data_IF_120925824783
#
_entry.id   IF_120925824783
#
_cell.length_a   1.000
_cell.length_b   1.000
_cell.length_c   1.000
_cell.angle_alpha   90.00
_cell.angle_beta   90.00
_cell.angle_gamma   90.00
#
_symmetry.space_group_name_H-M   'P 1'
#
loop_
_entity.id
_entity.type
_entity.pdbx_description
1 polymer ?
#
# COMPACT_ATOMS: atom_id res chain seq x y z
N UNK A 1 31.65 45.46 -12.00
CA UNK A 1 30.61 45.30 -10.62
C UNK A 1 30.12 46.80 -9.95
N UNK A 2 29.70 47.37 -10.96
CA UNK A 2 29.12 48.62 -10.70
C UNK A 2 27.39 48.54 -9.82
N UNK A 3 26.82 47.73 -10.41
CA UNK A 3 25.36 47.47 -10.29
C UNK A 3 24.89 46.64 -9.13
N UNK A 4 26.21 45.54 -8.36
CA UNK A 4 25.87 45.26 -7.13
C UNK A 4 26.58 45.59 -6.01
N UNK A 5 25.48 45.85 -4.99
CA UNK A 5 26.48 45.81 -3.68
C UNK A 5 26.97 44.71 -3.21
N UNK A 6 28.49 44.79 -2.18
CA UNK A 6 28.83 43.48 -1.59
C UNK A 6 27.87 43.14 -1.04
N UNK A 7 26.58 43.27 -0.22
CA UNK A 7 25.67 42.60 0.61
C UNK A 7 24.64 42.14 -0.35
N UNK A 8 25.01 42.40 -2.02
CA UNK A 8 23.90 41.72 -2.83
C UNK A 8 24.72 40.52 -3.37
N UNK A 9 25.95 40.59 -3.46
CA UNK A 9 27.33 39.43 -4.00
C UNK A 9 26.94 38.54 -2.32
N UNK A 10 26.81 38.97 -1.44
CA UNK A 10 27.05 38.37 -0.28
C UNK A 10 25.79 37.96 -0.31
N UNK A 11 24.31 38.02 -0.60
CA UNK A 11 22.79 37.50 -0.26
C UNK A 11 22.95 36.28 -1.07
N UNK A 12 23.59 36.79 -2.73
CA UNK A 12 23.42 35.82 -3.72
C UNK A 12 24.61 34.50 -3.70
N UNK A 13 25.13 34.94 -3.17
CA UNK A 13 26.24 33.66 -2.30
C UNK A 13 26.15 33.17 -1.75
N UNK A 14 25.46 33.28 -0.73
CA UNK A 14 24.35 32.33 0.36
C UNK A 14 22.72 31.75 -0.47
N UNK A 15 22.50 32.15 -1.05
CA UNK A 15 21.46 31.95 -2.49
C UNK A 15 22.14 30.64 -2.89
N UNK A 16 23.41 30.66 -3.56
CA UNK A 16 23.93 29.42 -4.54
C UNK A 16 24.06 28.85 -3.68
N UNK A 17 25.03 29.08 -2.43
CA UNK A 17 25.47 28.23 -1.82
C UNK A 17 24.88 26.85 -0.85
N UNK A 18 23.54 27.82 -0.76
CA UNK A 18 22.44 26.81 0.20
C UNK A 18 21.92 26.13 -0.91
N UNK A 19 22.24 26.79 -2.43
CA UNK A 19 21.04 25.51 -3.70
C UNK A 19 22.65 24.43 -3.83
N UNK A 20 23.55 24.89 -3.83
CA UNK A 20 24.95 23.79 -4.16
C UNK A 20 24.67 22.47 -2.76
N UNK A 21 24.58 23.04 -1.53
CA UNK A 21 23.74 21.86 -0.48
C UNK A 21 22.68 21.09 -0.63
N UNK A 22 21.76 21.86 -1.53
CA UNK A 22 20.40 21.03 -1.98
C UNK A 22 20.70 19.80 -2.98
N UNK A 23 21.37 20.17 -3.91
CA UNK A 23 22.46 18.98 -5.05
C UNK A 23 23.35 18.51 -4.47
N UNK A 24 22.65 17.48 -3.86
CA UNK A 24 23.70 15.72 -3.48
C UNK A 24 24.52 15.76 -4.55
N UNK A 25 25.68 15.51 -4.02
CA UNK A 25 26.76 15.80 -5.36
C UNK A 25 26.77 13.68 -5.40
N UNK A 26 27.64 13.34 -6.66
CA UNK A 26 26.83 12.05 -6.69
C UNK A 26 27.85 10.78 -6.12
N UNK A 27 28.55 11.87 -5.38
CA UNK A 27 29.49 10.85 -4.04
C UNK A 27 28.74 10.60 -2.69
N UNK A 28 27.65 11.29 -2.73
CA UNK A 28 26.74 11.33 -1.52
C UNK A 28 25.53 10.85 -2.14
N UNK A 29 25.14 10.68 -3.23
CA UNK A 29 23.48 9.39 -3.76
C UNK A 29 24.35 8.28 -3.46
N UNK A 30 25.98 7.75 -4.86
CA UNK A 30 26.32 6.83 -4.23
C UNK A 30 26.64 5.99 -2.67
N UNK A 31 27.41 6.91 -1.95
CA UNK A 31 26.90 6.87 -0.32
C UNK A 31 26.00 6.37 0.49
N UNK A 32 24.75 6.91 -0.42
CA UNK A 32 23.33 6.60 0.38
C UNK A 32 22.64 5.76 -0.54
N UNK A 33 22.76 5.11 -1.45
CA UNK A 33 22.45 3.77 -2.35
C UNK A 33 23.35 2.53 -1.73
N UNK A 34 24.82 2.92 -1.65
CA UNK A 34 25.32 1.64 -1.07
C UNK A 34 25.06 1.19 1.02
N UNK A 35 24.75 2.30 1.67
CA UNK A 35 24.34 2.51 2.97
C UNK A 35 22.87 2.16 2.85
N UNK A 36 21.94 2.22 1.96
CA UNK A 36 20.63 1.92 1.93
C UNK A 36 20.55 0.06 1.50
N UNK A 37 21.44 -0.58 0.48
CA UNK A 37 21.56 -1.40 0.31
C UNK A 37 22.41 -2.45 1.42
N UNK A 38 23.12 -1.57 1.67
CA UNK A 38 23.93 -2.60 3.35
C UNK A 38 22.94 -2.74 3.97
N UNK A 39 21.92 -2.16 4.60
CA UNK A 39 20.73 -2.00 5.85
C UNK A 39 20.01 -3.21 4.98
N UNK A 40 19.69 -3.06 3.76
CA UNK A 40 18.78 -4.09 3.48
C UNK A 40 19.38 -5.66 4.11
N UNK A 41 20.75 -5.35 3.09
CA UNK A 41 20.91 -7.18 3.55
C UNK A 41 21.50 -7.48 4.56
N UNK A 42 22.16 -6.69 5.38
CA UNK A 42 21.87 -6.70 6.97
C UNK A 42 20.76 -7.02 7.83
N UNK A 43 19.69 -6.30 7.27
CA UNK A 43 17.87 -6.67 7.71
C UNK A 43 17.68 -8.33 6.95
N UNK A 44 17.67 -8.56 6.09
CA UNK A 44 17.59 -9.83 5.27
C UNK A 44 18.53 -10.98 6.52
N UNK A 45 19.57 -10.72 5.89
CA UNK A 45 20.41 -11.41 6.72
C UNK A 45 20.39 -11.84 8.55
N UNK A 46 19.81 -10.94 9.50
CA UNK A 46 19.35 -10.81 10.57
C UNK A 46 18.02 -11.92 10.99
N UNK A 47 17.03 -11.39 9.64
CA UNK A 47 15.45 -12.10 9.31
C UNK A 47 15.78 -13.49 9.61
N UNK A 48 17.05 -14.46 8.92
CA UNK A 48 17.07 -15.19 8.18
C UNK A 48 17.99 -16.10 9.20
N UNK A 49 18.63 -15.55 9.66
CA UNK A 49 19.93 -16.02 11.17
C UNK A 49 18.98 -17.42 11.72
N UNK A 50 19.80 -18.73 11.76
CA UNK A 50 19.82 -19.40 11.82
C UNK A 50 19.58 -19.91 13.95
N UNK A 51 20.46 -18.85 14.31
CA UNK A 51 20.87 -18.94 15.37
C UNK A 51 19.61 -17.74 16.06
N UNK A 52 19.22 -17.14 15.10
CA UNK A 52 17.89 -16.18 15.75
C UNK A 52 16.97 -16.28 17.41
N UNK A 53 17.01 -16.52 17.93
CA UNK A 53 16.22 -16.71 18.99
C UNK A 53 14.66 -16.43 18.73
N UNK A 54 13.85 -17.36 18.65
CA UNK A 54 12.19 -17.48 18.64
C UNK A 54 11.79 -16.90 19.79
N UNK A 55 10.44 -16.17 19.35
CA UNK A 55 9.85 -14.95 20.20
C UNK A 55 9.53 -16.80 21.24
N UNK A 56 9.01 -16.54 22.77
CA UNK A 56 8.36 -17.37 23.73
C UNK A 56 6.80 -17.43 23.46
N UNK A 57 6.52 -18.29 23.32
CA UNK A 57 5.34 -18.61 23.09
C UNK A 57 4.35 -17.71 24.18
N UNK A 58 3.36 -17.30 24.02
CA UNK A 58 2.26 -16.76 25.29
C UNK A 58 1.24 -17.73 26.22
N UNK A 59 0.98 -17.42 27.01
CA UNK A 59 0.39 -18.45 27.90
C UNK A 59 -0.68 -18.84 27.40
N UNK A 60 -1.21 -18.43 26.28
CA UNK A 60 -2.77 -18.97 25.87
C UNK A 60 -2.10 -19.26 24.83
N UNK A 61 -0.71 -19.36 24.20
CA UNK A 61 -0.48 -20.01 22.94
C UNK A 61 0.12 -21.49 23.43
N UNK A 62 0.38 -21.21 24.92
CA UNK A 62 0.96 -22.95 25.23
C UNK A 62 -0.50 -23.65 25.47
N UNK A 63 -1.41 -22.94 26.31
CA UNK A 63 -2.18 -24.04 26.49
C UNK A 63 -2.92 -24.55 25.44
N UNK A 64 -3.13 -23.81 24.33
CA UNK A 64 -3.65 -23.87 22.56
C UNK A 64 -2.98 -24.78 22.15
N UNK A 65 -1.84 -25.10 22.14
CA UNK A 65 -0.64 -25.85 21.64
C UNK A 65 -0.76 -26.82 22.24
N UNK A 66 -1.02 -27.33 24.07
CA UNK A 66 -1.53 -28.15 24.26
C UNK A 66 -2.56 -29.54 24.27
N UNK A 67 -3.43 -28.43 24.11
CA UNK A 67 -5.24 -28.72 24.50
C UNK A 67 -5.58 -28.81 22.60
N UNK A 68 -5.10 -28.15 21.69
CA UNK A 68 -5.60 -28.24 20.23
C UNK A 68 -5.81 -29.50 19.74
N UNK A 69 -4.92 -30.31 20.25
CA UNK A 69 -4.86 -31.74 19.42
C UNK A 69 -6.44 -32.87 20.24
N UNK A 70 -6.51 -32.70 21.81
CA UNK A 70 -7.81 -33.25 22.03
C UNK A 70 -8.85 -32.92 21.56
N UNK A 71 -9.36 -31.12 21.51
CA UNK A 71 -10.28 -30.85 21.40
C UNK A 71 -10.48 -31.18 19.56
N UNK A 72 -9.34 -31.31 18.76
CA UNK A 72 -9.70 -31.25 17.35
C UNK A 72 -10.04 -33.27 17.04
N UNK A 73 -9.58 -34.02 17.95
CA UNK A 73 -10.16 -35.39 18.19
C UNK A 73 -11.85 -35.16 18.96
N UNK A 74 -11.93 -33.99 19.62
CA UNK A 74 -13.70 -34.62 19.75
C UNK A 74 -14.66 -34.05 19.14
N UNK A 75 -14.23 -32.72 18.77
CA UNK A 75 -14.52 -31.57 17.65
C UNK A 75 -14.28 -32.21 16.28
N UNK A 76 -13.65 -33.40 15.91
CA UNK A 76 -13.92 -33.36 14.32
C UNK A 76 -14.47 -32.53 13.28
N UNK A 77 -15.42 -32.52 13.53
CA UNK A 77 -16.52 -31.50 12.59
C UNK A 77 -16.21 -29.97 12.60
N UNK A 78 -15.76 -29.68 13.69
CA UNK A 78 -15.70 -28.46 13.53
C UNK A 78 -14.29 -27.94 12.92
N UNK A 79 -14.70 -27.02 12.21
CA UNK A 79 -13.56 -25.84 11.35
C UNK A 79 -12.21 -25.60 12.35
N UNK A 80 -11.18 -25.48 11.71
CA UNK A 80 -9.73 -24.49 12.29
C UNK A 80 -10.07 -23.54 13.43
N UNK A 81 -11.09 -22.62 12.22
CA UNK A 81 -11.37 -21.49 12.89
C UNK A 81 -12.64 -21.12 14.05
N UNK A 82 -13.21 -22.37 14.53
CA UNK A 82 -14.39 -22.17 15.10
C UNK A 82 -13.33 -22.96 16.74
N UNK A 83 -12.81 -24.42 16.41
CA UNK A 83 -12.07 -24.72 17.04
C UNK A 83 -10.96 -24.21 17.95
N UNK A 84 -10.72 -22.78 17.37
CA UNK A 84 -10.06 -21.39 17.82
C UNK A 84 -10.37 -20.78 18.27
N UNK A 85 -12.09 -20.19 18.21
CA UNK A 85 -12.97 -19.36 19.21
C UNK A 85 -13.20 -20.12 20.60
N UNK A 86 -13.40 -21.52 20.24
CA UNK A 86 -13.54 -22.51 21.50
C UNK A 86 -12.72 -22.55 22.52
N UNK A 87 -11.06 -23.09 21.82
CA UNK A 87 -10.16 -22.87 22.71
C UNK A 87 -9.62 -21.51 23.28
N UNK A 88 -10.33 -20.23 22.74
CA UNK A 88 -10.29 -18.99 23.56
C UNK A 88 -11.36 -18.95 24.72
N UNK A 89 -12.19 -19.31 24.01
CA UNK A 89 -13.19 -19.52 25.34
C UNK A 89 -12.80 -20.02 26.18
N UNK A 90 -12.38 -21.36 26.37
CA UNK A 90 -11.97 -22.53 27.34
C UNK A 90 -11.03 -22.03 28.43
N UNK A 91 -9.81 -21.08 27.72
CA UNK A 91 -9.18 -20.42 27.89
C UNK A 91 -9.37 -19.20 29.05
N UNK A 92 -10.50 -18.89 28.98
CA UNK A 92 -10.69 -17.81 29.87
C UNK A 92 -11.15 -17.80 30.53
N UNK A 93 -12.24 -19.26 30.99
CA UNK A 93 -13.12 -20.08 31.87
C UNK A 93 -12.21 -20.88 32.75
N UNK A 94 -10.88 -21.20 32.42
CA UNK A 94 -9.91 -21.90 33.25
C UNK A 94 -9.40 -21.06 34.32
N UNK A 95 -9.40 -21.87 35.26
CA UNK A 95 -9.20 -21.71 37.07
C UNK A 95 -8.33 -20.69 37.30
N UNK A 96 -7.34 -19.97 37.78
CA UNK A 96 -6.51 -19.22 37.67
C UNK A 96 -5.12 -19.82 38.53
N UNK A 97 -5.24 -20.83 39.00
CA UNK A 97 -4.37 -21.88 39.27
C UNK A 97 -3.46 -22.24 38.08
N UNK A 98 -4.38 -22.77 37.25
CA UNK A 98 -4.30 -23.44 36.09
C UNK A 98 -3.57 -22.34 34.95
N UNK A 99 -3.88 -20.77 34.85
CA UNK A 99 -3.96 -20.20 34.23
C UNK A 99 -2.25 -19.83 34.36
N UNK A 100 -2.19 -20.09 35.62
CA UNK A 100 -0.75 -19.59 36.53
C UNK A 100 -0.14 -20.12 35.63
N UNK A 101 0.28 -21.47 36.10
CA UNK A 101 1.11 -22.82 35.66
C UNK A 101 1.69 -22.08 33.94
N UNK A 102 0.71 -21.92 33.06
CA UNK A 102 0.96 -20.85 31.55
C UNK A 102 1.79 -19.62 31.60
N UNK A 103 1.04 -19.21 32.62
CA UNK A 103 1.53 -17.43 32.47
C UNK A 103 3.51 -17.70 33.41
N UNK A 104 3.22 -18.67 34.08
CA UNK A 104 4.78 -18.92 34.61
C UNK A 104 6.06 -19.47 33.90
N UNK A 105 5.25 -20.27 33.20
CA UNK A 105 6.04 -20.81 31.90
C UNK A 105 6.32 -19.79 30.85
N UNK A 106 5.27 -19.10 30.77
CA UNK A 106 5.75 -17.34 29.28
C UNK A 106 6.62 -16.81 30.23
N UNK A 107 6.74 -16.82 31.61
CA UNK A 107 7.90 -15.98 32.19
C UNK A 107 9.43 -16.56 32.23
N UNK A 108 9.34 -17.47 32.34
CA UNK A 108 10.59 -18.91 32.37
C UNK A 108 10.90 -19.24 30.70
N UNK A 109 10.37 -19.45 29.76
CA UNK A 109 11.08 -19.13 28.31
C UNK A 109 11.10 -17.20 27.95
N UNK A 110 10.46 -16.80 28.47
CA UNK A 110 11.07 -14.80 28.25
C UNK A 110 12.29 -14.82 28.90
N UNK A 111 12.11 -14.81 30.27
CA UNK A 111 14.13 -14.70 30.43
C UNK A 111 14.82 -15.34 29.77
N UNK A 112 14.62 -16.63 29.51
CA UNK A 112 15.78 -17.86 28.19
C UNK A 112 16.03 -17.22 26.89
N UNK A 113 14.76 -16.76 26.33
CA UNK A 113 14.64 -16.06 25.33
C UNK A 113 15.52 -14.49 25.29
N UNK A 114 15.49 -13.58 26.49
CA UNK A 114 16.15 -12.40 26.58
C UNK A 114 17.71 -12.68 26.92
N UNK A 115 18.24 -13.38 27.17
CA UNK A 115 19.27 -13.76 27.03
C UNK A 115 19.98 -14.37 26.20
N UNK A 116 19.37 -15.25 25.54
CA UNK A 116 19.47 -16.02 24.31
C UNK A 116 19.78 -14.51 22.84
N UNK A 117 18.77 -13.96 22.86
CA UNK A 117 18.43 -12.60 22.26
C UNK A 117 20.27 -11.77 22.57
N UNK A 118 20.20 -11.39 24.27
CA UNK A 118 21.49 -10.65 24.49
C UNK A 118 22.65 -11.28 23.61
N UNK A 119 23.14 -12.45 24.01
CA UNK A 119 24.47 -13.41 23.35
C UNK A 119 24.16 -13.44 21.95
N UNK A 120 23.27 -13.82 21.42
CA UNK A 120 22.92 -13.02 19.74
C UNK A 120 23.13 -11.97 19.28
N UNK A 121 22.90 -10.97 20.05
CA UNK A 121 23.29 -9.39 19.67
C UNK A 121 25.02 -8.82 19.87
N UNK A 122 25.66 -10.13 20.76
CA UNK A 122 26.79 -9.69 21.09
C UNK A 122 27.40 -10.22 19.98
N UNK A 123 27.24 -11.54 19.97
CA UNK A 123 28.10 -12.39 18.73
C UNK A 123 27.38 -12.00 17.16
N UNK A 124 26.66 -11.39 17.28
CA UNK A 124 26.22 -10.75 15.71
C UNK A 124 26.36 -8.99 15.94
N UNK A 125 26.94 -8.66 16.70
CA UNK A 125 27.24 -7.17 16.71
C UNK A 125 27.50 -5.85 15.81
N UNK A 126 27.41 -6.44 14.54
CA UNK A 126 27.91 -6.02 12.94
C UNK A 126 25.94 -5.92 12.30
N UNK A 127 25.27 -6.65 13.12
CA UNK A 127 23.86 -6.52 12.51
C UNK A 127 23.21 -5.79 12.86
N UNK A 128 23.29 -5.83 14.43
CA UNK A 128 22.68 -4.83 15.13
C UNK A 128 23.18 -3.25 15.21
N UNK A 129 24.62 -2.83 14.54
CA UNK A 129 25.12 -1.79 15.01
C UNK A 129 24.20 -0.89 13.92
N UNK A 130 23.72 0.07 14.81
CA UNK A 130 23.18 1.03 13.32
C UNK A 130 24.55 2.07 12.57
N UNK A 131 24.61 2.17 11.54
CA UNK A 131 25.39 3.39 10.90
C UNK A 131 25.43 4.63 11.72
N UNK A 132 26.77 5.06 11.90
CA UNK A 132 26.43 6.50 12.90
C UNK A 132 26.38 7.26 11.37
N UNK A 133 25.24 7.89 11.41
CA UNK A 133 25.11 9.34 10.67
C UNK A 133 26.55 10.08 10.54
N UNK A 134 27.10 10.38 9.37
CA UNK A 134 28.19 11.25 9.52
C UNK A 134 27.27 12.52 8.63
N UNK A 135 27.62 13.41 9.24
CA UNK A 135 26.62 14.95 9.49
C UNK A 135 26.91 15.29 7.97
N UNK A 136 25.76 14.97 7.01
CA UNK A 136 25.67 15.91 5.80
C UNK A 136 23.58 16.33 6.33
N UNK A 137 23.83 17.49 6.47
CA UNK A 137 22.73 17.93 6.21
C UNK A 137 20.92 17.28 7.07
N UNK A 138 21.16 18.40 8.46
CA UNK A 138 19.77 18.63 9.09
C UNK A 138 18.47 18.44 8.27
N UNK A 139 17.73 17.15 7.67
CA UNK A 139 16.64 17.08 7.10
C UNK A 139 15.51 17.57 8.36
N UNK A 140 14.94 18.47 8.22
CA UNK A 140 13.57 18.70 8.93
C UNK A 140 13.07 17.86 9.05
N UNK A 141 12.23 17.58 9.75
CA UNK A 141 11.55 16.23 9.82
C UNK A 141 9.79 17.49 9.52
N UNK A 142 9.21 16.94 8.55
CA UNK A 142 8.17 17.23 8.31
C UNK A 142 7.35 16.70 8.85
N UNK A 143 5.89 17.51 9.71
CA UNK A 143 5.17 17.56 10.40
C UNK A 143 4.41 16.18 10.22
N UNK A 144 4.70 15.23 9.34
CA UNK A 144 3.91 14.00 8.79
C UNK A 144 4.76 12.53 9.65
N UNK A 145 5.62 12.67 10.40
CA UNK A 145 6.31 11.29 10.87
C UNK A 145 5.79 11.51 12.85
N UNK A 146 5.38 12.39 13.05
CA UNK A 146 4.71 12.78 14.57
C UNK A 146 3.79 12.02 15.08
N UNK A 147 2.67 11.75 14.42
CA UNK A 147 1.61 11.32 14.43
C UNK A 147 1.52 9.99 14.33
N UNK A 148 1.89 9.16 14.25
CA UNK A 148 2.36 8.10 14.57
C UNK A 148 2.43 7.00 15.92
N UNK A 149 2.73 7.98 16.83
CA UNK A 149 3.09 7.67 18.09
C UNK A 149 2.37 8.18 19.57
N UNK A 150 1.29 8.00 19.31
CA UNK A 150 0.62 8.07 20.69
C UNK A 150 -1.16 7.66 20.05
N UNK A 151 -1.39 6.47 21.64
CA UNK A 151 -2.51 5.70 21.42
C UNK A 151 -2.94 4.35 20.74
N UNK A 152 -2.22 3.37 20.76
CA UNK A 152 -3.45 2.05 20.99
C UNK A 152 -4.54 2.51 21.50
N UNK A 153 -5.75 1.68 21.79
CA UNK A 153 -5.48 0.32 22.76
C UNK A 153 -6.11 -1.12 21.60
N UNK A 154 -5.48 -2.15 21.98
CA UNK A 154 -5.64 -3.31 21.13
C UNK A 154 -7.29 -3.55 21.01
N UNK A 155 -7.83 -3.93 20.17
CA UNK A 155 -8.72 -5.30 19.92
C UNK A 155 -8.57 -6.30 18.69
N UNK A 156 -8.92 -7.75 18.88
CA UNK A 156 -7.68 -8.74 17.60
C UNK A 156 -9.01 -8.00 16.80
N UNK A 157 -8.42 -8.51 15.35
CA UNK A 157 -9.34 -9.10 13.67
C UNK A 157 -7.69 -9.70 13.20
N UNK A 158 -8.12 -11.44 12.69
CA UNK A 158 -7.48 -11.50 11.73
C UNK A 158 -7.41 -11.13 10.17
N UNK A 159 -6.04 -11.65 9.64
CA UNK A 159 -6.03 -10.90 8.51
C UNK A 159 -6.74 -11.86 7.17
N UNK A 160 -8.42 -11.65 7.10
CA UNK A 160 -9.06 -11.97 5.89
C UNK A 160 -8.14 -11.08 4.63
N UNK A 161 -8.72 -11.43 3.80
CA UNK A 161 -7.85 -10.92 2.71
C UNK A 161 -8.25 -9.50 2.25
N UNK A 162 -7.08 -8.53 2.52
CA UNK A 162 -7.80 -7.24 2.41
C UNK A 162 -8.01 -7.08 0.70
N UNK A 163 -9.05 -6.96 -0.06
CA UNK A 163 -9.89 -6.52 -0.34
C UNK A 163 -10.04 -4.92 -0.07
N UNK A 164 -8.92 -3.79 -0.10
CA UNK A 164 -9.02 -2.51 0.22
C UNK A 164 -10.61 -1.80 -0.38
N UNK A 165 -11.47 -2.14 1.06
CA UNK A 165 -12.80 -1.32 0.49
C UNK A 165 -12.46 0.19 1.10
N UNK A 166 -11.96 0.58 -0.04
CA UNK A 166 -11.99 1.98 0.10
C UNK A 166 -13.63 2.68 -0.33
N UNK A 167 -13.69 3.90 0.74
CA UNK A 167 -14.61 4.35 1.07
C UNK A 167 -14.93 5.29 -0.11
N UNK A 168 -15.86 4.58 -1.10
CA UNK A 168 -16.53 5.64 -2.52
C UNK A 168 -17.50 6.19 -1.63
N UNK A 169 -17.90 7.52 -1.94
CA UNK A 169 -18.82 8.18 -2.06
C UNK A 169 -20.17 7.97 -3.00
N UNK A 170 -21.41 7.48 -2.27
CA UNK A 170 -22.85 6.90 -2.87
C UNK A 170 -22.32 7.94 -4.12
N UNK A 171 -22.70 6.97 -5.58
CA UNK A 171 -22.69 7.89 -6.69
C UNK A 171 -21.33 8.11 -7.26
N UNK A 172 -20.35 8.19 -6.92
CA UNK A 172 -19.55 8.51 -7.23
C UNK A 172 -18.49 7.39 -8.26
N UNK A 173 -18.70 7.62 -9.19
CA UNK A 173 -18.16 7.04 -10.44
C UNK A 173 -16.45 6.07 -10.42
N UNK A 174 -16.83 5.03 -11.13
CA UNK A 174 -16.01 4.01 -10.21
C UNK A 174 -14.27 4.46 -11.40
N UNK A 175 -13.06 4.13 -10.51
CA UNK A 175 -11.58 4.39 -11.61
C UNK A 175 -11.70 3.99 -12.41
N UNK A 176 -11.22 4.07 -13.56
CA UNK A 176 -11.13 3.25 -15.02
C UNK A 176 -9.94 2.41 -15.24
N UNK A 177 -9.76 1.62 -15.71
CA UNK A 177 -8.46 1.02 -15.77
C UNK A 177 -7.57 1.93 -16.42
N UNK A 178 -5.91 1.94 -16.00
CA UNK A 178 -5.25 2.63 -15.49
C UNK A 178 -4.61 2.75 -16.93
N UNK A 179 -4.39 1.84 -17.36
CA UNK A 179 -3.47 1.12 -19.18
C UNK A 179 -3.98 0.22 -19.35
N UNK A 180 -3.68 -0.37 -20.55
CA UNK A 180 -4.23 -1.45 -21.80
C UNK A 180 -4.09 -2.40 -21.21
N UNK A 181 -3.10 -2.70 -20.24
CA UNK A 181 -2.63 -4.23 -19.00
C UNK A 181 -3.83 -4.37 -18.14
N UNK A 182 -3.93 -3.48 -17.05
CA UNK A 182 -5.43 -3.23 -16.54
C UNK A 182 -6.56 -3.43 -16.98
N UNK A 183 -7.31 -2.93 -18.64
CA UNK A 183 -8.27 -3.13 -18.70
C UNK A 183 -8.14 -5.06 -19.28
N UNK A 184 -6.89 -5.25 -20.41
CA UNK A 184 -7.06 -6.50 -20.63
C UNK A 184 -7.40 -7.53 -19.47
N UNK A 185 -6.53 -6.87 -18.10
CA UNK A 185 -6.69 -8.10 -17.42
C UNK A 185 -7.96 -8.18 -16.23
N UNK A 186 -8.63 -7.04 -16.81
CA UNK A 186 -10.05 -6.94 -16.07
C UNK A 186 -11.25 -7.66 -16.86
N UNK A 187 -11.01 -7.74 -18.27
CA UNK A 187 -11.62 -8.96 -19.36
C UNK A 187 -11.42 -9.95 -19.01
N UNK A 188 -9.68 -10.77 -18.93
CA UNK A 188 -9.90 -12.01 -18.86
C UNK A 188 -10.05 -12.16 -17.29
N UNK A 189 -10.39 -11.25 -16.14
CA UNK A 189 -11.26 -11.81 -14.83
C UNK A 189 -11.95 -12.05 -14.99
N UNK A 190 -12.88 -11.57 -16.23
CA UNK A 190 -14.33 -11.70 -15.72
C UNK A 190 -14.97 -12.62 -16.95
N UNK A 191 -13.91 -13.47 -17.49
CA UNK A 191 -13.55 -14.56 -17.91
C UNK A 191 -14.20 -15.68 -17.26
N UNK A 192 -14.73 -16.70 -18.48
CA UNK A 192 -15.26 -17.98 -17.58
C UNK A 192 -13.78 -18.59 -17.13
N UNK A 193 -13.11 -18.68 -18.62
CA UNK A 193 -11.75 -19.66 -18.57
C UNK A 193 -11.54 -19.95 -16.89
N UNK A 194 -10.72 -18.31 -16.44
CA UNK A 194 -10.16 -18.61 -15.41
C UNK A 194 -10.75 -18.94 -14.14
N UNK A 195 -11.69 -19.43 -14.07
CA UNK A 195 -12.93 -18.57 -12.90
C UNK A 195 -12.20 -20.03 -11.53
N UNK A 196 -11.40 -21.35 -12.13
CA UNK A 196 -11.43 -22.87 -11.35
C UNK A 196 -10.40 -22.38 -10.87
N UNK A 197 -8.96 -21.67 -11.45
CA UNK A 197 -7.85 -21.72 -11.11
C UNK A 197 -7.53 -20.40 -9.38
N UNK A 198 -6.51 -20.86 -8.59
CA UNK A 198 -6.20 -20.18 -7.29
C UNK A 198 -5.80 -18.89 -8.18
N UNK A 199 -5.87 -17.56 -6.97
CA UNK A 199 -5.84 -16.49 -7.51
C UNK A 199 -4.46 -16.13 -7.70
N UNK A 200 -3.25 -16.84 -7.09
CA UNK A 200 -1.82 -16.08 -7.88
C UNK A 200 -1.42 -16.83 -8.87
N UNK A 201 -1.84 -18.16 -9.43
CA UNK A 201 -1.90 -18.48 -10.70
C UNK A 201 -2.42 -18.31 -11.69
N UNK A 202 -4.42 -17.65 -11.77
CA UNK A 202 -4.83 -16.93 -12.44
C UNK A 202 -3.79 -15.76 -12.45
N UNK A 203 -3.42 -14.70 -11.86
CA UNK A 203 -2.49 -13.31 -12.06
C UNK A 203 -1.10 -13.77 -12.99
N UNK A 204 -0.84 -14.96 -12.39
CA UNK A 204 0.69 -15.28 -13.65
C UNK A 204 0.19 -15.69 -14.69
N UNK A 205 -1.08 -16.98 -15.33
CA UNK A 205 -1.25 -17.14 -16.82
C UNK A 205 -2.07 -15.74 -17.12
N UNK A 206 -2.91 -14.33 -16.77
CA UNK A 206 -2.98 -13.85 -17.35
C UNK A 206 -1.84 -12.45 -17.82
N UNK A 207 -0.79 -12.71 -17.13
CA UNK A 207 0.04 -12.14 -17.43
C UNK A 207 0.98 -12.66 -18.22
N UNK A 208 1.34 -14.26 -18.52
CA UNK A 208 1.31 -14.73 -19.54
C UNK A 208 0.83 -15.10 -20.74
N UNK A 209 -0.33 -14.23 -20.87
CA UNK A 209 -1.15 -14.43 -22.02
C UNK A 209 -1.25 -13.07 -22.69
N UNK A 210 -0.84 -11.54 -21.99
CA UNK A 210 -0.35 -10.64 -21.84
C UNK A 210 0.81 -10.82 -22.47
N UNK A 211 1.87 -11.02 -22.62
CA UNK A 211 3.12 -10.97 -23.01
C UNK A 211 2.76 -11.55 -24.22
N UNK A 212 2.02 -12.25 -24.97
CA UNK A 212 1.43 -13.06 -26.07
C UNK A 212 0.01 -12.17 -26.66
N UNK A 213 0.17 -11.44 -26.23
CA UNK A 213 -1.47 -10.07 -27.31
C UNK A 213 -0.16 -9.58 -28.19
N UNK A 214 -0.60 -9.70 -29.48
CA UNK A 214 0.08 -8.68 -30.25
C UNK A 214 -0.19 -7.47 -30.31
N UNK A 215 0.44 -6.74 -30.75
CA UNK A 215 0.39 -4.94 -30.85
C UNK A 215 -0.28 -4.41 -31.34
N UNK A 216 -1.32 -4.89 -32.30
CA UNK A 216 -2.55 -4.29 -32.77
C UNK A 216 -3.58 -4.55 -31.71
N UNK A 217 -3.75 -5.33 -31.12
CA UNK A 217 -4.37 -6.05 -30.06
C UNK A 217 -4.17 -5.19 -29.03
N UNK A 218 -3.06 -4.98 -28.50
CA UNK A 218 -2.66 -3.63 -27.23
C UNK A 218 -2.92 -2.45 -27.53
N UNK A 219 -3.11 -2.05 -28.68
CA UNK A 219 -2.79 -0.75 -28.90
C UNK A 219 -5.11 -0.26 -28.78
N UNK A 220 -5.51 -1.38 -29.49
CA UNK A 220 -7.08 -1.38 -28.97
C UNK A 220 -7.42 -1.58 -27.37
N UNK A 221 -6.92 -2.69 -26.47
CA UNK A 221 -6.87 -2.61 -25.02
C UNK A 221 -6.32 -1.19 -24.65
N UNK A 222 -5.61 -0.76 -25.60
CA UNK A 222 -4.63 0.98 -25.35
C UNK A 222 -6.09 2.11 -25.24
N UNK A 223 -6.34 1.73 -26.41
CA UNK A 223 -7.56 3.31 -27.32
C UNK A 223 -9.38 2.82 -26.04
N UNK A 224 -9.43 1.76 -25.63
CA UNK A 224 -10.17 0.86 -24.82
C UNK A 224 -9.97 1.71 -23.36
N UNK A 225 -8.83 1.51 -22.63
CA UNK A 225 -8.47 1.81 -21.41
C UNK A 225 -8.21 3.69 -21.28
N UNK A 226 -7.66 4.44 -22.42
CA UNK A 226 -8.36 5.54 -22.97
C UNK A 226 -9.62 6.40 -22.71
N UNK A 227 -10.50 5.42 -23.71
CA UNK A 227 -11.57 6.30 -23.97
C UNK A 227 -12.41 6.33 -22.26
N UNK A 228 -12.33 4.51 -21.55
CA UNK A 228 -12.74 4.59 -20.49
C UNK A 228 -12.33 5.69 -19.12
N UNK A 229 -11.15 6.47 -19.55
CA UNK A 229 -10.66 7.25 -18.36
C UNK A 229 -11.04 8.49 -18.99
N UNK A 230 -11.32 9.11 -20.38
CA UNK A 230 -11.98 9.96 -20.38
C UNK A 230 -13.56 10.03 -20.43
N UNK A 231 -14.55 8.70 -20.18
CA UNK A 231 -15.96 8.78 -19.98
C UNK A 231 -15.85 9.13 -18.39
N UNK A 232 -14.81 8.34 -17.66
CA UNK A 232 -14.50 8.27 -16.22
C UNK A 232 -14.38 10.36 -15.72
N UNK A 233 -13.16 11.20 -16.31
CA UNK A 233 -13.43 11.82 -15.97
C UNK A 233 -15.09 12.95 -16.46
N UNK A 234 -15.19 13.24 -17.54
CA UNK A 234 -16.80 13.50 -17.76
C UNK A 234 -17.70 13.08 -16.71
N UNK A 235 -17.76 12.00 -16.11
CA UNK A 235 -18.69 11.58 -15.31
C UNK A 235 -17.92 12.09 -13.74
N UNK A 236 -16.98 12.32 -13.36
CA UNK A 236 -16.50 12.89 -12.07
C UNK A 236 -17.06 14.30 -12.55
N UNK A 237 -16.77 15.13 -13.37
CA UNK A 237 -17.00 16.37 -13.29
C UNK A 237 -18.41 16.52 -12.91
N UNK A 238 -19.39 15.66 -14.16
CA UNK A 238 -20.85 15.98 -13.77
C UNK A 238 -21.52 15.44 -12.90
N UNK A 239 -20.47 14.60 -11.61
CA UNK A 239 -21.10 14.09 -10.24
C UNK A 239 -20.11 15.61 -9.25
N UNK A 240 -19.46 15.85 -9.59
CA UNK A 240 -18.93 16.81 -8.71
C UNK A 240 -19.51 18.18 -8.61
N UNK A 241 -20.84 18.13 -10.14
CA UNK A 241 -21.51 19.41 -10.06
C UNK A 241 -22.66 19.06 -9.75
N UNK A 242 -23.33 18.09 -9.45
CA UNK A 242 -24.46 17.85 -8.87
C UNK A 242 -23.89 17.40 -7.15
N UNK A 243 -23.27 17.31 -6.98
CA UNK A 243 -22.80 17.73 -5.29
C UNK A 243 -23.19 18.86 -4.91
N UNK A 244 -23.80 18.98 -3.20
CA UNK A 244 -24.06 20.16 -2.72
C UNK A 244 -22.71 20.72 -2.45
N UNK A 245 -22.63 22.21 -1.70
CA UNK A 245 -21.73 22.95 -1.06
C UNK A 245 -20.94 21.96 -0.27
N UNK A 246 -21.55 21.16 0.90
CA UNK A 246 -21.57 20.73 1.59
C UNK A 246 -21.31 18.85 1.69
N UNK A 247 -21.42 18.49 0.93
CA UNK A 247 -21.18 17.48 0.45
C UNK A 247 -20.38 17.50 -0.80
N UNK A 248 -19.76 18.50 -1.24
CA UNK A 248 -18.26 18.52 -1.64
C UNK A 248 -17.38 18.87 -0.98
N UNK A 249 -17.49 19.53 -0.02
CA UNK A 249 -16.30 20.36 1.11
C UNK A 249 -16.14 18.84 1.85
N UNK A 250 -17.39 17.79 1.98
CA UNK A 250 -17.10 16.83 2.92
C UNK A 250 -16.43 15.77 2.23
N UNK A 251 -16.45 15.52 0.40
CA UNK A 251 -15.33 14.72 -0.09
C UNK A 251 -13.85 15.65 -0.25
N UNK A 252 -13.75 16.71 -0.35
CA UNK A 252 -12.82 17.57 -0.45
C UNK A 252 -11.90 17.08 0.44
N UNK A 253 -12.09 17.50 1.97
CA UNK A 253 -11.44 17.18 3.37
C UNK A 253 -11.05 15.48 3.09
N UNK A 254 -12.04 14.72 2.67
CA UNK A 254 -11.89 13.16 2.94
C UNK A 254 -10.75 12.69 1.78
N UNK A 255 -10.85 13.25 0.93
CA UNK A 255 -9.86 13.35 -0.71
C UNK A 255 -8.43 13.99 0.25
N UNK A 256 -8.18 14.60 1.01
CA UNK A 256 -6.97 15.48 1.28
C UNK A 256 -5.82 14.44 1.64
N UNK A 257 -6.14 12.90 2.06
CA UNK A 257 -5.18 12.42 2.71
C UNK A 257 -4.81 11.07 1.49
N UNK A 258 -5.56 11.22 0.52
CA UNK A 258 -5.74 10.49 -0.42
C UNK A 258 -5.05 11.13 -2.04
N UNK A 259 -3.79 10.90 -2.30
CA UNK A 259 -3.06 11.71 -3.03
C UNK A 259 -3.79 12.15 -4.16
N UNK A 260 -3.45 13.37 -4.24
CA UNK A 260 -3.85 14.37 -5.86
C UNK A 260 -4.46 13.28 -6.56
N UNK A 261 -5.32 13.42 -7.90
CA UNK A 261 -5.08 12.80 -8.91
C UNK A 261 -4.42 13.87 -9.74
N UNK A 262 -3.74 12.64 -10.37
CA UNK A 262 -2.35 13.30 -11.32
C UNK A 262 -3.16 14.20 -12.56
N UNK A 263 -3.46 15.28 -12.84
CA UNK A 263 -4.47 16.17 -13.55
C UNK A 263 -5.07 17.74 -13.17
N UNK A 264 -4.76 17.88 -11.79
CA UNK A 264 -5.19 19.08 -11.39
C UNK A 264 -2.95 20.19 -11.70
N UNK A 265 -2.83 20.33 -12.30
CA UNK A 265 -1.96 21.26 -12.54
C UNK A 265 -2.74 21.92 -13.81
N UNK A 266 -3.14 23.35 -13.36
CA UNK A 266 -4.06 24.39 -14.49
C UNK A 266 -3.24 24.68 -15.66
N UNK A 267 -3.78 23.76 -16.65
CA UNK A 267 -4.18 24.92 -17.88
C UNK A 267 -5.65 24.47 -17.96
N UNK A 268 -6.50 25.75 -18.82
CA UNK A 268 -7.43 25.60 -18.75
C UNK A 268 -8.25 24.65 -19.41
N UNK A 269 -9.49 24.04 -19.24
CA UNK A 269 -9.93 22.98 -20.00
C UNK A 269 -10.04 23.00 -21.39
N UNK A 270 -9.97 22.15 -21.86
CA UNK A 270 -9.73 22.05 -23.73
C UNK A 270 -11.61 22.80 -23.97
N UNK A 271 -11.25 23.64 -24.85
CA UNK A 271 -12.75 24.43 -25.11
C UNK A 271 -13.25 23.77 -26.34
N UNK A 272 -14.20 22.35 -25.55
CA UNK A 272 -15.37 21.44 -26.77
C UNK A 272 -16.29 22.65 -27.30
N UNK A 273 -16.21 22.74 -28.70
CA UNK A 273 -17.65 23.21 -29.16
C UNK A 273 -18.61 22.37 -28.59
N UNK A 274 -20.01 23.54 -28.99
CA UNK A 274 -21.24 22.26 -28.34
C UNK A 274 -21.25 20.89 -29.41
N UNK A 275 -21.93 20.43 -29.51
CA UNK A 275 -22.26 18.99 -30.65
C UNK A 275 -23.59 19.56 -31.05
N UNK A 276 -23.37 19.83 -32.24
CA UNK A 276 -24.07 20.73 -33.26
C UNK A 276 -25.74 19.53 -33.25
N UNK A 277 -26.46 19.87 -33.09
CA UNK A 277 -27.53 18.86 -32.80
C UNK A 277 -28.77 19.50 -34.11
N UNK A 278 -28.58 19.25 -34.76
CA UNK A 278 -29.30 18.80 -36.30
C UNK A 278 -29.86 16.87 -36.74
N UNK A 279 -30.43 16.64 -37.20
CA UNK A 279 -30.80 15.48 -37.28
C UNK A 279 -31.06 15.46 -38.81
N UNK A 280 -30.62 14.51 -39.36
CA UNK A 280 -30.50 14.88 -41.28
C UNK A 280 -32.41 14.32 -41.54
N UNK A 281 -32.87 15.55 -42.07
CA UNK A 281 -33.83 15.48 -42.57
C UNK A 281 -34.10 14.96 -43.98
N UNK A 282 -34.84 13.91 -43.79
CA UNK A 282 -35.09 13.13 -45.03
C UNK A 282 -35.73 13.61 -46.27
N UNK A 283 -34.83 13.29 -47.62
CA UNK A 283 -35.60 13.50 -48.93
C UNK A 283 -35.57 12.47 -49.53
N UNK A 284 -36.93 12.39 -49.98
CA UNK A 284 -37.10 11.02 -50.82
C UNK A 284 -36.47 11.12 -52.38
N UNK A 285 -36.32 9.37 -53.37
CA UNK A 285 -36.03 9.96 -54.39
C UNK A 285 -36.60 10.16 -55.11
N UNK A 286 -36.46 11.32 -56.84
CA UNK A 286 -37.50 12.16 -57.62
C UNK A 286 -36.58 11.95 -59.03
N UNK A 287 -37.39 11.80 -60.23
CA UNK A 287 -36.53 11.70 -61.20
C UNK A 287 -35.85 12.56 -62.23
N UNK A 288 -34.74 12.20 -63.12
CA UNK A 288 -34.77 13.07 -64.41
C UNK A 288 -34.13 14.17 -64.95
N UNK A 289 -33.07 13.49 -65.29
CA UNK A 289 -32.57 13.47 -66.70
C UNK A 289 -31.19 13.17 -67.39
#
# INVERSE_FOLDING_TARGET
FKDFSGEMCKCKWLQISYNLVKYRTMRELVLDAKESTEKSYKMVKRKRHPDLPKKPLTAYLRFFKEQRHQYSQMYPKLSNQELTKLLSEKYKELPEQMKLKYIQGFQEDKKEYEEKMAHFKENNAYLFQKSKKRHTGKRRPTKAQEKFLRKAPEVNSSPEHSSTKELRFPGEPQKPPMNAYHKFHMDMWSSRELKGMHFSERMVEVSRRWDRVPQSQREQYHAEAEELQRQYWVSLDLWLRSLSPEEYAAYKESSCGKGKPRGLKGGPPPKIPPPDLQPPAARTPEEGL
#
